data_IF_309693646314
#
_entry.id   IF_309693646314
#
_cell.length_a   1.000
_cell.length_b   1.000
_cell.length_c   1.000
_cell.angle_alpha   90.00
_cell.angle_beta   90.00
_cell.angle_gamma   90.00
#
_symmetry.space_group_name_H-M   'P 1'
#
loop_
_entity.id
_entity.type
_entity.pdbx_description
1 polymer ?
#
# COMPACT_ATOMS: atom_id res chain seq x y z
N UNK A 1 16.85 -37.94 11.14
CA UNK A 1 15.90 -36.68 11.49
C UNK A 1 15.48 -36.27 10.36
N UNK A 2 14.37 -36.68 10.32
CA UNK A 2 13.30 -36.80 9.58
C UNK A 2 12.39 -34.92 9.76
N UNK A 3 13.09 -34.12 9.09
CA UNK A 3 12.36 -32.81 9.28
C UNK A 3 10.48 -33.08 8.59
N UNK A 4 9.91 -32.58 9.69
CA UNK A 4 8.54 -32.21 9.48
C UNK A 4 8.42 -31.38 8.37
N UNK A 5 7.86 -31.59 7.44
CA UNK A 5 7.50 -30.91 6.78
C UNK A 5 6.01 -30.36 7.24
N UNK A 6 5.73 -29.14 7.92
CA UNK A 6 4.48 -28.47 8.40
C UNK A 6 3.59 -28.01 6.38
N UNK A 7 2.61 -28.99 6.74
CA UNK A 7 1.53 -28.68 5.30
C UNK A 7 2.05 -27.27 5.40
N UNK A 8 2.29 -26.11 4.37
CA UNK A 8 1.61 -24.95 3.83
C UNK A 8 0.08 -23.98 4.13
N UNK A 9 0.02 -23.71 4.93
CA UNK A 9 -1.49 -23.01 5.09
C UNK A 9 -1.41 -21.84 4.46
N UNK A 10 -0.66 -21.37 3.79
CA UNK A 10 -0.38 -20.29 3.07
C UNK A 10 0.03 -19.90 1.53
N UNK A 11 -0.87 -19.43 0.57
CA UNK A 11 -0.03 -19.89 -1.05
C UNK A 11 0.17 -18.65 -1.57
N UNK A 12 1.64 -18.27 -1.60
CA UNK A 12 1.72 -16.77 -2.53
C UNK A 12 0.15 -16.65 -3.58
N UNK A 13 -0.01 -15.60 -3.85
CA UNK A 13 -0.73 -15.66 -5.44
C UNK A 13 0.16 -15.16 -5.97
N UNK A 14 -0.16 -16.30 -7.63
CA UNK A 14 1.00 -16.46 -8.81
C UNK A 14 1.37 -14.94 -9.29
N UNK A 15 0.28 -13.79 -9.06
CA UNK A 15 0.41 -12.89 -9.67
C UNK A 15 0.94 -11.85 -8.80
N UNK A 16 2.10 -12.44 -7.93
CA UNK A 16 2.38 -11.09 -6.36
C UNK A 16 3.20 -10.64 -7.57
N UNK A 17 4.11 -9.43 -7.52
CA UNK A 17 3.50 -8.35 -6.90
C UNK A 17 2.04 -7.38 -7.10
N UNK A 18 0.66 -7.37 -6.32
CA UNK A 18 -0.44 -6.88 -6.36
C UNK A 18 -0.26 -5.32 -6.98
N UNK A 19 0.77 -4.98 -6.24
CA UNK A 19 1.25 -3.14 -7.11
C UNK A 19 2.55 -3.12 -6.93
N UNK A 20 2.86 -2.12 -8.06
CA UNK A 20 4.21 -1.90 -7.54
C UNK A 20 4.27 -0.42 -8.11
N UNK A 21 5.35 0.52 -7.91
CA UNK A 21 5.35 1.82 -8.53
C UNK A 21 5.55 2.35 -9.70
N UNK A 22 5.15 1.41 -10.83
CA UNK A 22 5.04 1.61 -12.24
C UNK A 22 3.32 1.74 -12.38
N UNK A 23 3.14 1.28 -11.06
CA UNK A 23 0.99 1.76 -11.67
C UNK A 23 0.58 2.93 -11.30
N UNK A 24 1.61 3.58 -10.46
CA UNK A 24 1.26 5.38 -9.91
C UNK A 24 1.58 6.01 -11.06
N UNK A 25 0.38 6.92 -11.35
CA UNK A 25 0.33 8.33 -11.62
C UNK A 25 1.43 9.43 -12.13
N UNK A 26 2.04 9.37 -10.66
CA UNK A 26 3.33 9.99 -10.76
C UNK A 26 4.68 9.84 -10.13
N UNK A 27 5.79 9.99 -9.99
CA UNK A 27 7.13 9.76 -10.03
C UNK A 27 6.99 9.13 -8.32
N UNK A 28 7.04 8.10 -8.10
CA UNK A 28 7.23 7.47 -6.82
C UNK A 28 8.23 6.58 -6.63
N UNK A 29 9.08 5.72 -5.69
CA UNK A 29 10.11 5.37 -5.41
C UNK A 29 9.72 3.64 -5.63
N UNK A 30 9.01 3.66 -4.20
CA UNK A 30 8.59 2.71 -3.93
C UNK A 30 7.37 2.27 -3.23
N UNK A 31 6.67 1.20 -3.17
CA UNK A 31 4.86 1.04 -2.81
C UNK A 31 5.00 0.08 -1.74
N UNK A 32 4.22 -0.11 -0.55
CA UNK A 32 4.36 -1.27 0.53
C UNK A 32 3.90 -1.15 1.76
N UNK A 33 3.81 -2.32 2.92
CA UNK A 33 3.55 -1.62 4.08
C UNK A 33 1.97 -1.14 3.76
N UNK A 34 0.77 -1.60 2.92
CA UNK A 34 -0.52 -1.02 2.93
C UNK A 34 -1.01 -1.79 4.28
N UNK A 35 -2.12 -0.42 4.62
CA UNK A 35 -3.20 -0.71 5.73
C UNK A 35 -4.62 -1.03 4.92
N UNK A 36 -5.32 -2.28 5.07
CA UNK A 36 -6.51 -2.97 4.13
C UNK A 36 -8.08 -2.55 4.85
N UNK A 37 -8.90 -2.51 4.10
CA UNK A 37 -10.61 -2.70 4.45
C UNK A 37 -10.88 -2.84 3.37
N UNK A 38 -12.38 -3.44 3.92
CA UNK A 38 -13.53 -3.21 2.87
C UNK A 38 -14.43 -2.27 2.99
N UNK A 39 -14.79 -1.21 2.31
CA UNK A 39 -15.59 -0.48 1.80
C UNK A 39 -17.16 -1.06 2.73
N UNK A 40 -18.07 0.10 2.59
CA UNK A 40 -19.65 -0.69 2.76
C UNK A 40 -20.09 -1.58 1.55
N UNK A 41 -19.70 -0.85 0.97
CA UNK A 41 -20.23 -1.45 -0.83
C UNK A 41 -19.52 -2.42 -1.47
N UNK A 42 -18.84 -3.19 -0.41
CA UNK A 42 -18.19 -4.44 -0.58
C UNK A 42 -16.28 -3.97 -1.36
N UNK A 43 -16.16 -2.92 -1.69
CA UNK A 43 -14.64 -2.58 -2.82
C UNK A 43 -13.60 -2.53 -1.37
N UNK A 44 -12.62 -2.99 -2.14
CA UNK A 44 -11.85 -3.57 -1.50
C UNK A 44 -10.54 -2.04 -1.61
N UNK A 45 -10.29 -1.08 -0.05
CA UNK A 45 -9.32 -0.14 -0.14
C UNK A 45 -8.45 -0.35 0.44
N UNK A 46 -6.97 -0.49 0.18
CA UNK A 46 -5.58 -0.49 0.13
C UNK A 46 -5.14 0.90 0.75
N UNK A 47 -4.73 1.79 1.80
CA UNK A 47 -4.36 2.77 2.21
C UNK A 47 -2.40 2.91 2.08
N UNK A 48 -1.92 2.73 1.09
CA UNK A 48 -0.58 2.15 0.33
C UNK A 48 0.09 3.22 1.19
N UNK A 49 1.53 3.05 1.95
CA UNK A 49 3.01 3.29 2.01
C UNK A 49 3.41 3.81 0.89
N UNK A 50 3.49 5.29 0.47
CA UNK A 50 4.69 5.58 -0.95
C UNK A 50 5.60 6.29 -0.68
N UNK A 51 6.49 5.66 -0.62
CA UNK A 51 7.92 6.52 -0.50
C UNK A 51 7.92 7.07 -1.82
N UNK A 52 8.17 8.88 -2.09
CA UNK A 52 8.67 9.40 -3.14
C UNK A 52 10.33 9.32 -3.38
N UNK A 53 10.49 10.31 -4.76
CA UNK A 53 12.25 10.01 -4.49
C UNK A 53 13.18 10.98 -3.92
N UNK A 54 12.66 11.51 -2.93
CA UNK A 54 13.21 11.77 -1.88
C UNK A 54 13.75 11.39 -0.46
N UNK A 55 12.98 10.07 -0.84
CA UNK A 55 12.93 9.20 0.60
C UNK A 55 11.99 9.59 1.77
N UNK A 56 10.93 9.79 1.47
CA UNK A 56 10.04 10.14 2.46
C UNK A 56 8.83 9.78 1.68
N UNK A 57 8.40 9.50 2.81
CA UNK A 57 6.55 8.65 2.35
C UNK A 57 5.26 9.37 2.43
N UNK A 58 4.37 9.28 1.66
CA UNK A 58 2.90 9.28 1.87
C UNK A 58 2.00 8.48 1.57
N UNK A 59 1.01 8.88 2.21
CA UNK A 59 -0.32 7.25 1.94
C UNK A 59 -1.42 7.95 0.84
N UNK A 60 -1.19 7.06 0.03
CA UNK A 60 -2.36 7.01 -1.32
C UNK A 60 -3.29 6.04 -1.29
N UNK A 61 -4.38 6.04 -1.59
CA UNK A 61 -4.97 5.09 -1.88
C UNK A 61 -5.66 4.30 -2.98
N UNK A 62 -5.12 2.99 -2.73
CA UNK A 62 -5.49 1.87 -4.06
C UNK A 62 -7.03 2.13 -3.89
N UNK A 63 -7.99 1.48 -4.90
CA UNK A 63 -9.25 0.51 -4.96
C UNK A 63 -9.64 -0.65 -5.41
N UNK A 64 -9.88 -1.76 -5.42
CA UNK A 64 -10.27 -2.62 -6.36
C UNK A 64 -11.70 -3.59 -5.83
N UNK A 65 -12.65 -3.90 -6.82
CA UNK A 65 -13.72 -4.78 -6.63
C UNK A 65 -13.42 -5.53 -5.76
N UNK A 66 -12.61 -6.46 -5.81
CA UNK A 66 -12.38 -8.05 -5.47
C UNK A 66 -11.35 -7.62 -4.88
N UNK A 67 -10.03 -6.67 -4.52
CA UNK A 67 -9.23 -6.71 -3.69
C UNK A 67 -7.58 -7.79 -4.22
N UNK A 68 -7.86 -8.28 -5.14
CA UNK A 68 -6.89 -9.19 -6.09
C UNK A 68 -6.29 -8.29 -7.29
N UNK A 69 -6.67 -7.53 -8.22
CA UNK A 69 -6.60 -6.81 -9.48
C UNK A 69 -7.31 -5.40 -9.85
N UNK A 70 -7.44 -5.09 -10.77
CA UNK A 70 -8.14 -3.89 -11.23
C UNK A 70 -8.29 -2.64 -10.15
N UNK A 71 -6.85 -2.50 -9.73
CA UNK A 71 -7.03 -1.25 -9.05
C UNK A 71 -6.64 0.31 -9.11
N UNK A 72 -7.56 1.03 -9.09
CA UNK A 72 -7.92 2.13 -9.41
C UNK A 72 -7.22 2.81 -8.39
N UNK A 73 -5.83 3.36 -8.12
CA UNK A 73 -4.84 4.29 -7.89
C UNK A 73 -5.58 5.81 -7.67
N UNK A 74 -5.56 6.58 -6.75
CA UNK A 74 -5.64 7.91 -6.57
C UNK A 74 -4.61 8.71 -7.53
N UNK A 75 -4.85 9.76 -7.84
CA UNK A 75 -4.25 10.23 -8.86
C UNK A 75 -2.94 11.54 -8.00
N UNK A 76 -3.33 12.00 -7.01
CA UNK A 76 -2.27 12.02 -6.32
C UNK A 76 -2.60 11.77 -4.24
N UNK A 77 -1.73 11.62 -4.00
CA UNK A 77 -1.32 11.23 -2.06
C UNK A 77 -2.90 11.80 -2.18
N UNK A 78 -3.36 10.72 -1.51
CA UNK A 78 -4.88 11.13 -0.56
C UNK A 78 -4.51 11.90 0.97
N UNK A 79 -3.45 11.59 1.49
CA UNK A 79 -2.61 12.06 2.67
C UNK A 79 -1.12 12.16 2.20
N UNK A 80 -1.26 13.85 2.63
CA UNK A 80 0.19 14.39 2.79
C UNK A 80 0.76 14.32 4.54
N UNK A 81 1.88 14.49 4.52
CA UNK A 81 2.38 14.73 5.77
C UNK A 81 2.08 16.48 5.95
N UNK A 82 1.32 17.03 7.49
CA UNK A 82 1.55 18.22 7.65
C UNK A 82 2.31 19.01 9.12
N UNK A 83 3.42 19.05 8.17
CA UNK A 83 4.32 19.26 9.91
C UNK A 83 4.19 20.70 10.11
N UNK A 84 3.21 21.63 10.13
CA UNK A 84 2.81 22.65 11.10
C UNK A 84 2.16 22.64 11.65
N UNK A 85 1.17 21.73 12.09
CA UNK A 85 0.23 21.09 12.95
C UNK A 85 0.73 19.85 13.27
N UNK A 86 1.20 18.94 13.06
CA UNK A 86 2.15 17.80 13.57
C UNK A 86 3.85 17.94 12.99
N UNK A 87 4.58 18.44 13.94
CA UNK A 87 5.68 18.67 13.73
C UNK A 87 6.41 17.30 13.08
N UNK A 88 5.91 16.66 13.90
CA UNK A 88 6.66 14.56 13.59
C UNK A 88 6.52 14.14 12.28
N UNK A 89 5.54 14.96 11.66
CA UNK A 89 5.48 14.42 10.04
C UNK A 89 6.07 15.09 9.21
N UNK A 90 7.28 15.58 9.73
CA UNK A 90 8.27 16.64 8.49
C UNK A 90 9.09 15.41 7.98
N UNK A 91 9.46 13.81 8.46
CA UNK A 91 9.58 12.86 7.89
C UNK A 91 8.80 11.77 7.21
N UNK A 92 7.73 12.65 7.18
CA UNK A 92 6.68 11.46 6.31
C UNK A 92 5.47 10.82 7.09
N UNK A 93 4.62 10.32 6.57
CA UNK A 93 4.11 9.43 7.36
C UNK A 93 4.10 8.37 6.63
N UNK A 94 3.61 6.96 7.53
CA UNK A 94 4.13 5.79 7.53
C UNK A 94 3.08 4.44 7.90
N UNK A 95 3.26 3.45 7.51
CA UNK A 95 2.60 2.03 8.07
C UNK A 95 1.01 2.39 8.36
N UNK A 96 0.24 2.67 7.39
CA UNK A 96 -1.35 2.67 7.94
C UNK A 96 -1.79 1.05 8.13
N UNK A 97 -2.83 1.13 9.38
CA UNK A 97 -3.41 0.31 10.11
C UNK A 97 -5.13 0.22 9.77
#
# INVERSE_FOLDING_TARGET
MVARHHDVPLHRHASNPILTAAAWPYAVHTVFNAGATRLADGTTLLLCRVEDRSGLSHLCAARSANGVDGWVIDPEPTLRPDPERHPEELWGIEDPR
#
